data_IF_330249826157
#
_entry.id   IF_330249826157
#
_cell.length_a   1.000
_cell.length_b   1.000
_cell.length_c   1.000
_cell.angle_alpha   90.00
_cell.angle_beta   90.00
_cell.angle_gamma   90.00
#
_symmetry.space_group_name_H-M   'P 1'
#
loop_
_entity.id
_entity.type
_entity.pdbx_description
1 polymer ?
#
# COMPACT_ATOMS: atom_id res chain seq x y z
N UNK A 1 -12.67 -0.50 11.23
CA UNK A 1 -13.15 -0.98 10.06
C UNK A 1 -11.94 0.04 9.38
N UNK A 2 -11.61 -0.22 8.07
CA UNK A 2 -10.94 0.21 7.54
C UNK A 2 -11.38 1.86 6.81
N UNK A 3 -12.60 1.47 6.51
CA UNK A 3 -13.21 2.58 5.75
C UNK A 3 -13.26 3.63 7.05
N UNK A 4 -13.86 3.30 8.22
CA UNK A 4 -13.73 4.38 9.03
C UNK A 4 -12.81 5.01 9.56
N UNK A 5 -11.34 4.29 9.49
CA UNK A 5 -9.95 4.56 9.37
C UNK A 5 -9.34 5.93 8.72
N UNK A 6 -9.93 5.27 7.02
CA UNK A 6 -9.96 6.62 6.20
C UNK A 6 -10.64 7.70 6.10
N UNK A 7 -11.81 7.36 6.54
CA UNK A 7 -12.58 8.75 6.70
C UNK A 7 -11.85 9.62 8.00
N UNK A 8 -11.49 8.63 9.11
CA UNK A 8 -10.87 9.90 10.50
C UNK A 8 -9.59 10.07 9.83
N UNK A 9 -8.44 9.52 9.28
CA UNK A 9 -7.49 10.00 8.73
C UNK A 9 -7.60 11.12 7.61
N UNK A 10 -8.71 11.18 6.82
CA UNK A 10 -9.38 12.54 5.85
C UNK A 10 -9.54 13.50 6.63
N UNK A 11 -10.67 13.35 7.57
CA UNK A 11 -11.52 14.27 8.53
C UNK A 11 -10.19 15.46 9.54
N UNK A 12 -9.39 14.43 9.77
CA UNK A 12 -8.42 14.96 10.67
C UNK A 12 -6.90 15.80 9.84
N UNK A 13 -7.23 15.76 8.77
CA UNK A 13 -6.36 16.11 7.52
C UNK A 13 -4.75 15.63 7.72
N UNK A 14 -4.75 13.88 8.03
CA UNK A 14 -3.63 13.49 7.93
C UNK A 14 -3.92 12.69 6.71
N UNK A 15 -4.61 12.29 5.98
CA UNK A 15 -4.30 12.67 4.51
C UNK A 15 -5.30 13.61 4.06
N UNK A 16 -5.24 13.40 2.31
CA UNK A 16 -5.99 14.20 1.50
C UNK A 16 -7.31 13.43 0.87
N UNK A 17 -8.19 14.34 0.30
CA UNK A 17 -9.02 13.49 -0.92
C UNK A 17 -8.39 12.26 -2.01
N UNK A 18 -7.00 13.18 -2.47
CA UNK A 18 -6.59 12.52 -3.31
C UNK A 18 -6.43 11.65 -2.66
N UNK A 19 -5.62 11.41 -1.52
CA UNK A 19 -4.80 9.97 -1.05
C UNK A 19 -5.95 8.94 -0.70
N UNK A 20 -7.36 9.67 -0.14
CA UNK A 20 -8.63 9.29 -0.03
C UNK A 20 -9.25 8.28 -1.01
N UNK A 21 -9.06 9.14 -2.45
CA UNK A 21 -10.01 8.33 -3.27
C UNK A 21 -8.76 7.14 -4.05
N UNK A 22 -7.29 7.70 -4.04
CA UNK A 22 -6.02 6.47 -4.13
C UNK A 22 -6.40 5.20 -3.71
N UNK A 23 -6.74 5.08 -2.05
CA UNK A 23 -7.08 4.31 -1.12
C UNK A 23 -8.23 3.31 -1.51
N UNK A 24 -9.46 3.74 -2.15
CA UNK A 24 -10.73 3.97 -2.15
C UNK A 24 -10.19 2.64 -3.93
N UNK A 25 -10.06 3.35 -4.32
CA UNK A 25 -9.69 3.10 -5.60
C UNK A 25 -8.96 1.39 -5.35
N UNK A 26 -7.50 1.45 -4.56
CA UNK A 26 -7.14 0.18 -4.40
C UNK A 26 -7.72 -0.48 -3.74
N UNK A 27 -8.95 -0.79 -3.21
CA UNK A 27 -9.64 -1.23 -2.26
C UNK A 27 -10.39 -2.05 -2.85
N UNK A 28 -10.90 -1.72 -4.07
CA UNK A 28 -11.67 -1.94 -5.36
C UNK A 28 -11.18 -2.77 -6.27
N UNK A 29 -10.06 -2.24 -6.73
CA UNK A 29 -8.66 -2.76 -7.53
C UNK A 29 -8.82 -4.26 -6.59
N UNK A 30 -8.20 -4.18 -5.34
CA UNK A 30 -7.72 -5.95 -4.96
C UNK A 30 -9.01 -6.68 -4.88
N UNK A 31 -10.05 -5.86 -4.70
CA UNK A 31 -11.46 -7.29 -4.54
C UNK A 31 -11.37 -7.51 -6.53
N UNK A 32 -11.44 -6.65 -7.53
CA UNK A 32 -11.56 -6.61 -8.69
C UNK A 32 -10.55 -8.39 -8.96
N UNK A 33 -9.44 -7.59 -8.25
CA UNK A 33 -7.94 -9.33 -8.79
C UNK A 33 -8.31 -10.46 -7.49
N UNK A 34 -9.58 -10.08 -6.99
CA UNK A 34 -9.71 -11.26 -5.89
C UNK A 34 -9.16 -11.76 -4.77
N UNK A 35 -8.15 -10.27 -4.58
CA UNK A 35 -7.15 -10.64 -3.67
C UNK A 35 -7.85 -10.64 -2.17
N UNK A 36 -8.96 -9.70 -1.95
CA UNK A 36 -9.58 -9.41 -0.36
C UNK A 36 -10.64 -9.85 -1.05
N UNK A 37 -11.78 -10.45 -0.16
CA UNK A 37 -13.08 -10.15 -0.31
C UNK A 37 -13.78 -9.04 0.31
N UNK A 38 -13.37 -8.95 2.07
CA UNK A 38 -13.93 -7.78 2.75
C UNK A 38 -12.75 -6.66 2.65
N UNK A 39 -12.90 -5.75 3.01
CA UNK A 39 -11.88 -4.30 2.70
C UNK A 39 -11.13 -4.64 4.29
N UNK A 40 -11.59 -5.15 5.27
CA UNK A 40 -10.91 -4.83 6.60
C UNK A 40 -9.69 -6.13 6.45
N UNK A 41 -9.72 -7.21 5.38
CA UNK A 41 -8.41 -7.75 4.95
C UNK A 41 -7.68 -7.10 4.66
N UNK A 42 -7.77 -5.74 4.47
CA UNK A 42 -6.55 -5.10 3.42
C UNK A 42 -6.08 -4.00 5.00
N UNK A 43 -6.42 -3.51 5.61
CA UNK A 43 -6.03 -2.65 6.42
C UNK A 43 -5.02 -2.41 6.27
N UNK A 44 -4.47 -3.24 6.93
CA UNK A 44 -2.63 -3.10 6.98
C UNK A 44 -2.19 -2.35 5.95
N UNK A 45 -2.45 -2.71 4.84
CA UNK A 45 -1.69 -1.97 3.68
C UNK A 45 -2.10 -0.86 3.31
N UNK A 46 -3.74 -0.99 3.42
CA UNK A 46 -4.62 0.40 3.14
C UNK A 46 -4.06 1.78 3.87
N UNK A 47 -3.86 1.23 5.45
CA UNK A 47 -3.10 1.94 5.93
C UNK A 47 -1.83 2.61 5.79
N UNK A 48 -0.94 1.64 5.03
CA UNK A 48 0.55 1.82 5.08
C UNK A 48 0.65 2.87 3.84
N UNK A 49 -0.39 2.60 2.74
CA UNK A 49 -0.31 3.59 1.43
C UNK A 49 -0.78 4.26 1.66
N UNK A 50 -1.72 4.68 2.26
CA UNK A 50 -2.31 6.14 2.72
C UNK A 50 -1.48 7.12 3.38
N UNK A 51 -0.87 6.80 4.18
CA UNK A 51 0.34 7.25 5.11
C UNK A 51 1.46 7.69 4.05
N UNK A 52 1.69 6.73 3.77
CA UNK A 52 3.10 6.72 2.90
C UNK A 52 2.99 7.76 1.61
N UNK A 53 1.78 7.54 0.76
CA UNK A 53 1.16 8.84 -0.19
C UNK A 53 1.61 10.34 0.50
N UNK A 54 1.11 10.17 1.46
CA UNK A 54 0.56 11.34 1.57
C UNK A 54 2.05 12.00 2.38
N UNK A 55 3.04 11.39 2.68
CA UNK A 55 4.49 11.30 3.50
C UNK A 55 5.37 11.87 2.02
N UNK A 56 5.11 11.14 1.28
CA UNK A 56 6.29 11.51 -0.11
C UNK A 56 5.61 12.65 -1.03
N UNK A 57 4.39 12.80 -0.69
CA UNK A 57 3.62 14.27 -0.97
C UNK A 57 4.06 15.26 -0.55
N UNK A 58 4.81 15.54 0.73
CA UNK A 58 4.95 16.29 1.89
C UNK A 58 6.34 16.15 1.60
N UNK A 59 7.56 15.41 0.64
CA UNK A 59 8.64 15.66 0.60
C UNK A 59 9.41 14.95 1.78
N UNK A 60 8.80 14.45 2.85
CA UNK A 60 9.37 13.71 4.02
C UNK A 60 9.83 12.72 3.15
N UNK A 61 11.21 12.55 4.05
CA UNK A 61 12.41 11.05 3.41
C UNK A 61 11.67 9.96 4.09
N UNK A 62 12.05 8.87 3.60
CA UNK A 62 12.34 7.40 3.88
C UNK A 62 13.30 6.81 3.72
N UNK A 63 13.49 6.59 5.11
CA UNK A 63 15.08 5.37 5.45
C UNK A 63 14.56 4.10 4.59
N UNK A 64 15.60 3.67 3.56
CA UNK A 64 15.77 2.40 3.43
C UNK A 64 15.58 1.31 4.38
N UNK A 65 14.75 0.03 3.81
CA UNK A 65 14.26 -1.17 4.57
C UNK A 65 16.15 -1.36 4.71
N UNK A 66 16.27 -1.99 6.02
CA UNK A 66 17.63 -3.57 5.87
C UNK A 66 17.96 -3.88 5.28
N UNK A 67 18.89 -4.48 4.62
CA UNK A 67 19.18 -4.96 3.36
C UNK A 67 18.98 -6.90 3.39
N UNK A 68 19.23 -7.10 4.82
CA UNK A 68 18.61 -8.69 5.04
C UNK A 68 17.24 -8.61 4.82
N UNK A 69 16.25 -7.58 5.52
CA UNK A 69 14.79 -8.01 5.11
C UNK A 69 14.82 -7.56 3.69
N UNK A 70 14.85 -6.61 3.05
CA UNK A 70 14.95 -6.08 1.84
C UNK A 70 15.04 -7.83 1.03
N UNK A 71 16.23 -8.49 1.10
CA UNK A 71 16.68 -9.93 0.61
C UNK A 71 14.84 -10.77 0.83
N UNK A 72 15.19 -11.04 2.07
CA UNK A 72 14.06 -11.69 2.21
C UNK A 72 12.46 -11.52 1.52
N UNK A 73 12.01 -10.25 1.18
CA UNK A 73 11.33 -9.64 0.33
C UNK A 73 11.61 -10.27 -1.00
N UNK A 74 12.62 -10.29 -1.94
CA UNK A 74 13.12 -11.03 -2.93
C UNK A 74 12.88 -12.69 -3.07
N UNK A 75 13.49 -13.22 -2.00
CA UNK A 75 13.50 -14.56 -1.80
C UNK A 75 11.86 -15.34 -1.70
N UNK A 76 11.00 -14.52 -1.32
CA UNK A 76 9.44 -14.82 -1.05
C UNK A 76 9.02 -15.52 -2.36
N UNK A 77 8.32 -16.47 -1.83
CA UNK A 77 7.00 -17.07 -3.25
C UNK A 77 6.06 -16.06 -3.99
N UNK A 78 6.13 -15.33 -3.03
CA UNK A 78 4.57 -14.53 -3.65
C UNK A 78 5.38 -13.11 -4.02
N UNK A 79 6.70 -12.92 -3.99
CA UNK A 79 7.55 -11.59 -4.66
C UNK A 79 6.96 -11.21 -5.82
N UNK A 80 6.89 -11.73 -7.05
CA UNK A 80 6.59 -11.89 -8.19
C UNK A 80 5.58 -11.37 -8.19
N UNK A 81 4.63 -12.28 -7.65
CA UNK A 81 2.80 -12.14 -7.45
C UNK A 81 3.01 -10.29 -7.09
N UNK A 82 3.45 -9.86 -6.21
CA UNK A 82 3.48 -8.33 -4.91
C UNK A 82 4.10 -7.78 -6.30
N UNK A 83 5.10 -7.57 -6.84
CA UNK A 83 5.33 -6.94 -7.90
C UNK A 83 4.15 -6.46 -8.69
N UNK A 84 3.98 -7.74 -9.65
CA UNK A 84 2.43 -7.21 -10.47
C UNK A 84 1.75 -6.59 -9.40
N UNK A 85 1.10 -6.98 -8.96
CA UNK A 85 -0.04 -6.30 -8.19
C UNK A 85 0.42 -4.70 -7.92
N UNK A 86 1.90 -4.46 -7.54
CA UNK A 86 1.95 -3.45 -7.14
C UNK A 86 2.17 -2.27 -8.61
N UNK A 87 2.05 -2.55 -9.67
CA UNK A 87 2.19 -2.03 -11.08
C UNK A 87 1.27 -2.08 -11.45
N UNK A 88 -0.16 -3.00 -11.18
CA UNK A 88 -1.11 -2.04 -11.20
C UNK A 88 -1.80 -1.18 -10.09
N UNK A 89 -1.25 -1.15 -9.16
CA UNK A 89 -2.12 0.01 -8.28
C UNK A 89 -1.24 0.88 -8.21
N UNK A 90 0.29 1.12 -8.80
CA UNK A 90 1.07 1.90 -9.04
C UNK A 90 0.45 3.14 -10.30
N UNK A 91 0.01 2.59 -10.92
CA UNK A 91 -1.04 3.43 -12.69
C UNK A 91 -2.13 3.88 -11.71
N UNK A 92 -2.62 3.92 -10.19
CA UNK A 92 -3.59 4.50 -9.37
C UNK A 92 -2.92 5.96 -9.01
N UNK A 93 -1.97 5.86 -8.60
CA UNK A 93 -1.14 6.65 -7.79
C UNK A 93 -1.15 7.96 -8.27
N UNK A 94 -1.28 9.02 -7.22
CA UNK A 94 -1.28 10.26 -7.62
C UNK A 94 0.09 10.81 -7.69
N UNK A 95 1.22 10.09 -7.23
CA UNK A 95 2.55 10.19 -7.02
C UNK A 95 3.51 9.26 -7.93
N UNK A 96 4.35 9.39 -7.87
CA UNK A 96 6.00 8.49 -8.07
C UNK A 96 6.10 7.90 -6.74
N UNK A 97 6.30 6.70 -6.72
CA UNK A 97 6.80 6.36 -4.96
C UNK A 97 8.27 6.23 -5.05
N UNK A 98 8.96 6.72 -4.11
CA UNK A 98 10.60 6.88 -4.01
C UNK A 98 10.73 5.09 -3.80
N UNK A 99 11.99 4.77 -4.12
CA UNK A 99 12.89 3.64 -4.23
C UNK A 99 12.57 2.55 -2.88
N UNK A 100 13.19 3.18 -1.59
CA UNK A 100 13.05 3.40 -0.23
C UNK A 100 11.21 2.75 0.15
N UNK A 101 10.37 2.95 -0.42
CA UNK A 101 9.29 2.77 0.30
C UNK A 101 8.69 1.32 -0.76
N UNK A 102 9.27 0.86 -1.52
CA UNK A 102 8.54 0.20 -2.55
C UNK A 102 8.91 -1.28 -1.76
N UNK A 103 9.73 -1.13 -0.69
CA UNK A 103 10.42 -2.52 -0.21
C UNK A 103 9.42 -2.71 0.88
N UNK A 104 8.95 -1.91 1.16
CA UNK A 104 7.50 -1.65 2.46
C UNK A 104 6.65 -1.92 1.99
N UNK A 105 5.83 -1.33 0.78
CA UNK A 105 4.77 -1.75 -0.18
C UNK A 105 4.69 -3.13 -0.29
N UNK A 106 6.02 -3.39 -1.36
CA UNK A 106 5.99 -5.14 -1.38
C UNK A 106 6.02 -6.43 -0.76
N UNK A 107 6.48 -5.61 0.76
CA UNK A 107 5.93 -6.76 2.07
C UNK A 107 4.51 -6.63 2.78
N UNK A 108 3.76 -5.60 2.54
CA UNK A 108 2.75 -5.46 2.52
C UNK A 108 1.43 -6.30 2.12
N UNK A 109 2.34 -6.33 0.69
CA UNK A 109 1.39 -7.01 -0.85
C UNK A 109 1.30 -8.59 -0.16
N UNK A 110 3.00 -8.96 -0.04
CA UNK A 110 3.14 -10.12 0.65
C UNK A 110 2.34 -10.53 1.79
N UNK A 111 2.33 -10.36 2.34
CA UNK A 111 1.22 -10.06 3.41
C UNK A 111 -0.26 -10.30 3.04
N UNK A 112 -0.53 -9.60 2.70
CA UNK A 112 -2.02 -9.70 1.85
C UNK A 112 -2.21 -11.07 0.94
N UNK A 113 -1.36 -11.56 0.24
CA UNK A 113 -0.71 -12.84 -0.58
C UNK A 113 -0.43 -13.77 0.21
N UNK A 114 -0.69 -13.85 1.33
CA UNK A 114 0.05 -15.23 2.08
C UNK A 114 -0.92 -15.15 2.93
N UNK A 115 -1.67 -14.47 3.35
CA UNK A 115 -3.15 -14.41 4.28
C UNK A 115 -4.75 -15.04 3.43
N UNK A 116 -4.34 -15.58 2.35
CA UNK A 116 -5.58 -16.06 1.53
C UNK A 116 -6.23 -17.39 1.84
#
# INVERSE_FOLDING_TARGET
MIQEKLVVLRDSNTIDESVYGYAQATISLLKNNNIIKEDDEADGFITHLAMATERQRKGEAVDPMDSLVAEQIELDPNAKQAKQQWAEIAELSPISFHENELNFLYLHIITLLSNR
#
